data_IF_453589166320
#
_entry.id   IF_453589166320
#
_cell.length_a   1.000
_cell.length_b   1.000
_cell.length_c   1.000
_cell.angle_alpha   90.00
_cell.angle_beta   90.00
_cell.angle_gamma   90.00
#
_symmetry.space_group_name_H-M   'P 1'
#
loop_
_entity.id
_entity.type
_entity.pdbx_description
1 polymer ?
#
# COMPACT_ATOMS: atom_id res chain seq x y z
N UNK A 1 13.61 27.42 -83.00
CA UNK A 1 12.50 27.77 -82.21
C UNK A 1 12.83 26.23 -81.16
N UNK A 2 13.64 25.22 -81.07
CA UNK A 2 13.84 24.33 -80.22
C UNK A 2 15.04 24.07 -79.25
N UNK A 3 15.66 25.11 -78.57
CA UNK A 3 16.09 24.97 -77.98
C UNK A 3 15.60 25.82 -76.67
N UNK A 4 14.56 26.52 -76.49
CA UNK A 4 13.94 27.18 -75.21
C UNK A 4 13.23 26.20 -74.62
N UNK A 5 12.41 25.31 -75.36
CA UNK A 5 12.07 24.18 -74.56
C UNK A 5 12.78 22.79 -73.92
N UNK A 6 13.75 23.41 -73.88
CA UNK A 6 15.29 22.16 -72.99
C UNK A 6 15.05 22.88 -71.72
N UNK A 7 15.40 24.23 -71.40
CA UNK A 7 15.69 24.45 -70.56
C UNK A 7 15.30 25.10 -69.41
N UNK A 8 13.56 25.07 -70.10
CA UNK A 8 12.68 25.18 -68.86
C UNK A 8 12.06 23.39 -68.05
N UNK A 9 12.12 22.31 -68.80
CA UNK A 9 12.52 21.03 -68.06
C UNK A 9 13.14 21.01 -67.39
N UNK A 10 14.04 21.28 -67.12
CA UNK A 10 15.13 20.90 -66.26
C UNK A 10 15.11 21.48 -64.95
N UNK A 11 15.17 23.13 -65.45
CA UNK A 11 14.41 23.79 -63.75
C UNK A 11 13.67 23.40 -62.96
N UNK A 12 12.26 22.85 -63.57
CA UNK A 12 11.83 22.25 -62.77
C UNK A 12 11.61 20.86 -61.85
N UNK A 13 12.34 19.99 -62.40
CA UNK A 13 13.02 18.58 -61.87
C UNK A 13 14.10 19.22 -60.76
N UNK A 14 14.66 20.30 -61.17
CA UNK A 14 15.80 20.83 -59.44
C UNK A 14 14.98 21.15 -58.26
N UNK A 15 13.60 21.85 -58.64
CA UNK A 15 12.74 22.61 -57.49
C UNK A 15 12.14 21.48 -56.88
N UNK A 16 11.56 20.09 -57.50
CA UNK A 16 10.94 19.05 -56.74
C UNK A 16 11.23 18.30 -56.06
N UNK A 17 12.58 17.51 -55.93
CA UNK A 17 13.67 17.50 -55.19
C UNK A 17 14.11 17.69 -54.32
N UNK A 18 14.41 19.51 -54.18
CA UNK A 18 14.43 20.00 -52.87
C UNK A 18 13.44 20.02 -51.89
N UNK A 19 12.27 20.09 -52.11
CA UNK A 19 10.73 20.37 -51.72
C UNK A 19 10.45 19.24 -50.93
N UNK A 20 10.72 18.03 -51.73
CA UNK A 20 10.08 17.06 -50.93
C UNK A 20 11.06 16.19 -49.83
N UNK A 21 12.63 16.75 -50.07
CA UNK A 21 13.43 16.59 -49.27
C UNK A 21 13.33 17.31 -47.74
N UNK A 22 13.11 18.48 -47.87
CA UNK A 22 12.46 19.15 -47.00
C UNK A 22 10.98 19.02 -46.14
N UNK A 23 10.48 18.56 -46.79
CA UNK A 23 8.56 17.73 -46.36
C UNK A 23 9.47 16.79 -45.72
N UNK A 24 10.52 16.07 -46.30
CA UNK A 24 10.98 14.90 -45.28
C UNK A 24 11.58 14.96 -44.42
N UNK A 25 11.98 16.13 -43.90
CA UNK A 25 12.76 16.51 -42.46
C UNK A 25 12.28 16.77 -41.66
N UNK A 26 10.83 17.80 -42.11
CA UNK A 26 10.07 18.29 -41.46
C UNK A 26 9.23 17.36 -40.73
N UNK A 27 8.88 16.56 -41.59
CA UNK A 27 7.56 15.18 -40.85
C UNK A 27 8.87 14.35 -39.58
N UNK A 28 9.99 14.15 -40.10
CA UNK A 28 11.16 13.02 -39.02
C UNK A 28 11.24 14.19 -37.88
N UNK A 29 11.26 15.34 -37.65
CA UNK A 29 11.46 16.34 -36.35
C UNK A 29 10.23 16.57 -35.95
N UNK A 30 8.66 16.31 -36.52
CA UNK A 30 7.71 16.48 -35.69
C UNK A 30 7.26 14.77 -34.75
N UNK A 31 7.87 13.70 -35.86
CA UNK A 31 7.70 12.45 -35.44
C UNK A 31 8.78 12.06 -34.25
N UNK A 32 9.91 12.71 -33.97
CA UNK A 32 10.92 12.64 -33.33
C UNK A 32 10.22 13.23 -32.03
N UNK A 33 9.67 14.60 -31.83
CA UNK A 33 9.36 15.12 -30.76
C UNK A 33 8.22 15.33 -30.38
N UNK A 34 7.38 14.11 -31.01
CA UNK A 34 6.04 13.76 -30.76
C UNK A 34 6.05 12.34 -29.70
N UNK A 35 7.61 11.38 -30.00
CA UNK A 35 8.19 10.36 -29.59
C UNK A 35 8.86 10.80 -28.18
N UNK A 36 9.34 11.85 -27.67
CA UNK A 36 9.88 12.40 -26.67
C UNK A 36 8.48 12.83 -25.85
N UNK A 37 7.97 13.07 -25.71
CA UNK A 37 6.65 13.58 -25.09
C UNK A 37 6.13 12.76 -24.64
N UNK A 38 5.56 11.60 -25.04
CA UNK A 38 5.11 10.12 -24.78
C UNK A 38 6.01 9.98 -23.39
N UNK A 39 7.30 9.63 -23.29
CA UNK A 39 8.09 8.92 -22.45
C UNK A 39 8.24 9.82 -21.48
N UNK A 40 7.71 11.05 -20.97
CA UNK A 40 7.58 12.07 -19.94
C UNK A 40 6.61 11.15 -19.16
N UNK A 41 5.55 10.65 -18.96
CA UNK A 41 4.26 10.95 -18.39
C UNK A 41 4.41 9.18 -17.26
N UNK A 42 5.07 8.54 -17.42
CA UNK A 42 5.25 7.68 -16.59
C UNK A 42 6.30 7.14 -15.25
N UNK A 43 7.36 8.25 -15.75
CA UNK A 43 8.94 8.39 -14.56
C UNK A 43 8.08 9.23 -13.61
N UNK A 44 7.48 10.16 -13.64
CA UNK A 44 7.09 11.24 -12.71
C UNK A 44 6.39 10.30 -11.26
N UNK A 45 5.32 9.68 -11.79
CA UNK A 45 4.42 8.99 -10.59
C UNK A 45 5.17 8.25 -9.75
N UNK A 46 6.44 7.37 -10.30
CA UNK A 46 7.05 6.19 -10.07
C UNK A 46 8.07 7.43 -9.02
N UNK A 47 8.60 8.11 -9.06
CA UNK A 47 9.54 8.68 -8.73
C UNK A 47 9.38 9.25 -7.31
N UNK A 48 7.74 9.98 -6.97
CA UNK A 48 6.82 10.53 -5.76
C UNK A 48 6.72 9.50 -5.04
N UNK A 49 6.11 8.19 -5.00
CA UNK A 49 6.33 7.00 -4.57
C UNK A 49 7.05 6.58 -3.77
N UNK A 50 8.64 6.68 -4.51
CA UNK A 50 9.84 6.15 -3.49
C UNK A 50 10.42 7.13 -2.96
N UNK A 51 10.05 8.93 -3.16
CA UNK A 51 10.24 9.77 -1.94
C UNK A 51 9.41 9.53 -0.52
N UNK A 52 8.40 8.86 -1.01
CA UNK A 52 7.82 8.68 0.67
C UNK A 52 8.69 7.89 1.59
N UNK A 53 8.79 6.52 1.05
CA UNK A 53 9.19 5.20 2.16
C UNK A 53 11.18 5.76 2.26
N UNK A 54 11.64 7.03 1.41
CA UNK A 54 12.97 6.95 1.42
C UNK A 54 12.68 8.41 2.42
N UNK A 55 12.28 9.13 2.53
CA UNK A 55 11.73 10.21 3.19
C UNK A 55 11.44 9.67 5.03
N UNK A 56 11.06 8.61 5.07
CA UNK A 56 11.12 7.69 6.55
C UNK A 56 11.78 7.03 7.33
N UNK A 57 12.47 6.80 8.20
CA UNK A 57 13.49 6.06 9.07
C UNK A 57 12.51 4.78 9.60
N UNK A 58 11.29 4.32 9.31
CA UNK A 58 10.22 3.62 9.38
C UNK A 58 10.26 2.40 8.96
N UNK A 59 9.92 1.01 8.53
CA UNK A 59 10.07 0.21 8.18
C UNK A 59 8.74 0.66 7.08
N UNK A 60 8.62 0.53 5.55
CA UNK A 60 8.07 0.82 4.49
C UNK A 60 8.26 -0.16 3.51
N UNK A 61 6.82 -0.24 2.84
CA UNK A 61 6.40 -1.00 1.53
C UNK A 61 5.25 -0.85 1.05
N UNK A 62 5.13 -0.75 -0.62
CA UNK A 62 4.32 -0.29 -1.53
C UNK A 62 4.10 -1.36 -2.05
N UNK A 63 4.87 -2.24 -2.32
CA UNK A 63 4.16 -3.23 -2.71
C UNK A 63 3.27 -4.28 -2.07
N UNK A 64 2.10 -5.10 -2.65
CA UNK A 64 1.80 -5.92 -1.98
C UNK A 64 1.71 -7.30 -1.22
N UNK A 65 1.81 -7.37 -0.08
CA UNK A 65 2.39 -8.47 0.78
C UNK A 65 1.53 -9.67 1.16
N UNK A 66 2.12 -10.63 0.84
CA UNK A 66 1.38 -11.78 1.64
C UNK A 66 1.93 -12.90 3.08
N UNK A 67 1.48 -12.71 3.95
CA UNK A 67 1.55 -12.88 5.14
C UNK A 67 1.03 -14.78 5.41
N UNK A 68 1.17 -15.48 5.96
CA UNK A 68 0.54 -16.55 6.87
C UNK A 68 0.75 -16.37 8.36
N UNK A 69 0.00 -16.57 8.76
CA UNK A 69 0.18 -16.31 10.31
C UNK A 69 -0.67 -18.08 10.77
N UNK A 70 0.54 -19.11 11.09
CA UNK A 70 -0.31 -20.29 11.40
C UNK A 70 -0.52 -20.34 13.34
N UNK A 71 -1.59 -20.87 13.50
CA UNK A 71 -2.31 -20.40 14.80
C UNK A 71 -2.69 -21.96 15.14
N UNK A 72 -2.75 -22.38 16.77
CA UNK A 72 -2.73 -23.40 17.71
C UNK A 72 -4.50 -23.94 16.85
N UNK A 73 -5.31 -22.92 16.28
CA UNK A 73 -6.25 -23.52 15.56
C UNK A 73 -6.36 -23.22 14.12
N UNK A 74 -5.51 -23.22 13.08
CA UNK A 74 -5.09 -23.37 11.86
C UNK A 74 -4.68 -22.46 11.00
N UNK A 75 -4.37 -22.39 9.71
CA UNK A 75 -4.22 -21.45 9.14
C UNK A 75 -4.48 -20.07 8.45
N UNK A 76 -3.72 -19.06 8.56
CA UNK A 76 -4.55 -17.82 7.79
C UNK A 76 -3.83 -17.28 7.32
N UNK A 77 -3.63 -17.05 5.77
CA UNK A 77 -2.95 -16.26 4.57
C UNK A 77 -4.07 -14.52 4.88
N UNK A 78 -2.89 -13.42 4.86
CA UNK A 78 -3.36 -12.31 4.79
C UNK A 78 -3.10 -11.94 3.45
N UNK A 79 -3.20 -10.57 2.63
CA UNK A 79 -2.96 -10.23 1.95
C UNK A 79 -2.96 -8.40 2.65
N UNK A 80 -1.70 -8.18 2.34
CA UNK A 80 -1.51 -6.36 2.83
C UNK A 80 -0.72 -5.12 1.70
N UNK A 81 -1.44 -4.12 1.83
CA UNK A 81 -2.06 -3.28 0.78
C UNK A 81 -0.83 -2.05 1.13
N UNK A 82 0.18 -2.32 0.43
CA UNK A 82 1.47 -1.54 0.82
C UNK A 82 1.34 -0.26 -0.07
N UNK A 83 0.52 0.11 -1.08
CA UNK A 83 -0.09 1.43 -1.41
C UNK A 83 -1.10 2.34 -0.72
N UNK A 84 -1.86 1.73 0.19
CA UNK A 84 -2.79 2.05 0.74
C UNK A 84 -1.98 2.21 2.61
N UNK A 85 -1.00 1.82 2.78
CA UNK A 85 -1.04 1.82 4.22
C UNK A 85 0.50 1.53 4.10
N UNK A 86 1.53 2.13 3.68
CA UNK A 86 3.17 1.68 3.38
C UNK A 86 3.87 1.25 4.28
N UNK A 87 3.35 2.60 5.68
CA UNK A 87 4.50 2.31 6.94
C UNK A 87 3.76 1.08 7.74
N UNK A 88 2.14 1.32 7.50
CA UNK A 88 1.68 -0.03 8.39
C UNK A 88 1.86 -1.54 7.95
N UNK A 89 2.01 -1.39 6.75
CA UNK A 89 2.43 -2.60 6.15
C UNK A 89 3.80 -2.88 6.21
N UNK A 90 4.99 -2.17 6.11
CA UNK A 90 6.48 -2.21 6.09
C UNK A 90 6.51 -2.62 7.85
N UNK A 91 6.23 -2.10 8.60
CA UNK A 91 5.97 -2.12 10.01
C UNK A 91 5.33 -3.80 10.60
N UNK A 92 4.31 -3.97 10.05
CA UNK A 92 3.83 -5.33 10.18
C UNK A 92 4.89 -6.55 9.38
N UNK A 93 5.28 -6.72 8.43
CA UNK A 93 6.04 -7.45 7.52
C UNK A 93 7.24 -7.62 8.61
N UNK A 94 8.29 -6.67 8.96
CA UNK A 94 9.32 -6.16 9.59
C UNK A 94 9.01 -7.11 11.10
N UNK A 95 7.98 -7.07 11.35
CA UNK A 95 7.22 -7.58 12.66
C UNK A 95 7.44 -8.98 12.67
N UNK A 96 7.15 -9.45 11.49
CA UNK A 96 6.96 -10.73 10.70
C UNK A 96 8.38 -11.71 10.60
N UNK A 97 8.87 -11.02 10.19
CA UNK A 97 10.37 -11.38 9.40
C UNK A 97 11.65 -11.74 10.61
N UNK A 98 11.29 -10.31 11.93
CA UNK A 98 11.72 -10.83 12.97
C UNK A 98 11.52 -11.97 13.85
N UNK A 99 10.16 -12.69 13.50
CA UNK A 99 9.81 -13.62 14.55
C UNK A 99 8.65 -12.95 15.75
N UNK A 100 8.42 -11.72 15.42
CA UNK A 100 8.06 -11.24 16.59
C UNK A 100 6.54 -11.65 17.17
N UNK A 101 5.95 -11.61 16.22
CA UNK A 101 4.44 -12.29 15.83
C UNK A 101 4.66 -13.87 17.12
N UNK A 102 5.53 -14.56 16.97
CA UNK A 102 5.77 -15.52 16.92
C UNK A 102 5.19 -15.83 18.67
N UNK A 103 4.94 -16.61 18.99
CA UNK A 103 4.21 -17.05 20.49
C UNK A 103 2.87 -15.80 21.11
N UNK A 104 2.30 -14.97 20.04
CA UNK A 104 2.41 -13.84 20.15
C UNK A 104 0.42 -14.30 20.52
N UNK A 105 -0.41 -13.50 21.17
CA UNK A 105 -2.25 -14.28 21.77
C UNK A 105 -2.78 -13.42 21.13
N UNK A 106 -3.63 -13.65 21.07
CA UNK A 106 -5.08 -13.05 20.88
C UNK A 106 -5.59 -12.69 21.76
N UNK A 107 -5.73 -11.80 22.56
CA UNK A 107 -5.71 -11.01 23.71
C UNK A 107 -7.52 -10.21 23.75
N UNK A 108 -7.91 -10.19 22.86
CA UNK A 108 -9.29 -9.63 23.00
C UNK A 108 -10.49 -10.11 21.60
N UNK A 109 -11.45 -11.19 21.55
CA UNK A 109 -12.19 -11.62 21.19
C UNK A 109 -13.93 -11.15 21.26
N UNK A 110 -14.48 -10.46 20.57
CA UNK A 110 -15.54 -10.03 20.82
C UNK A 110 -17.10 -10.51 19.64
N UNK A 111 -17.67 -11.00 20.33
CA UNK A 111 -18.50 -12.08 19.53
C UNK A 111 -20.43 -11.59 20.00
N UNK A 112 -20.03 -11.08 21.50
CA UNK A 112 -21.82 -11.18 21.33
C UNK A 112 -21.56 -9.64 22.28
N UNK A 113 -22.63 -8.83 22.21
CA UNK A 113 -24.16 -9.21 21.06
C UNK A 113 -24.01 -9.18 20.09
N UNK A 114 -23.04 -9.06 19.17
CA UNK A 114 -22.86 -8.89 18.21
C UNK A 114 -21.32 -9.31 17.22
N UNK A 115 -21.42 -9.83 16.29
CA UNK A 115 -19.54 -10.09 16.39
C UNK A 115 -18.94 -8.80 15.71
N UNK A 116 -17.92 -8.64 16.39
CA UNK A 116 -16.93 -6.75 15.89
C UNK A 116 -15.30 -7.49 15.20
N UNK A 117 -14.73 -7.77 16.91
CA UNK A 117 -13.25 -8.01 15.77
C UNK A 117 -12.87 -9.21 16.82
N UNK A 118 -11.65 -9.71 16.49
CA UNK A 118 -10.76 -10.26 16.73
C UNK A 118 -9.10 -9.47 16.89
N UNK A 119 -8.70 -9.32 18.25
CA UNK A 119 -7.48 -8.37 18.41
C UNK A 119 -6.14 -9.85 18.51
N UNK A 120 -5.22 -9.65 18.22
CA UNK A 120 -3.73 -10.33 18.30
C UNK A 120 -2.55 -9.85 18.01
N UNK A 121 -1.87 -9.73 18.01
CA UNK A 121 -0.41 -9.45 18.30
C UNK A 121 0.26 -9.27 20.07
N UNK A 122 -0.43 -9.14 20.64
CA UNK A 122 -0.38 -9.05 22.19
C UNK A 122 1.30 -9.83 22.64
N UNK A 123 1.63 -9.60 23.31
CA UNK A 123 3.06 -10.17 23.68
C UNK A 123 3.62 -10.21 25.24
N UNK A 124 2.10 -9.00 25.97
CA UNK A 124 1.67 -9.06 27.20
C UNK A 124 2.10 -10.45 28.42
N UNK A 125 1.22 -11.20 27.94
CA UNK A 125 2.10 -12.73 28.41
C UNK A 125 2.57 -13.22 28.70
N UNK A 126 3.59 -13.23 27.53
CA UNK A 126 4.82 -13.58 27.67
C UNK A 126 6.58 -12.53 28.46
N UNK A 127 6.36 -13.42 29.72
CA UNK A 127 7.15 -12.90 30.59
C UNK A 127 8.45 -12.80 29.68
N UNK A 128 9.16 -11.63 30.30
CA UNK A 128 10.66 -11.43 30.12
C UNK A 128 11.21 -10.65 29.06
N UNK A 129 10.72 -10.52 27.78
CA UNK A 129 10.65 -9.95 26.86
C UNK A 129 10.08 -9.28 25.72
N UNK A 130 9.69 -7.83 25.40
CA UNK A 130 9.13 -7.39 24.78
C UNK A 130 9.85 -7.37 23.47
N UNK A 131 8.96 -8.25 22.35
CA UNK A 131 9.47 -8.77 20.73
C UNK A 131 9.25 -7.68 20.20
N UNK A 132 8.86 -6.59 20.43
CA UNK A 132 8.49 -5.33 19.64
C UNK A 132 9.43 -4.19 19.46
N UNK A 133 10.49 -4.30 20.00
CA UNK A 133 11.40 -3.09 20.26
C UNK A 133 12.29 -3.02 19.21
N UNK A 134 12.39 -2.02 18.84
CA UNK A 134 13.41 -1.46 17.43
C UNK A 134 14.68 -1.60 18.06
N UNK A 135 15.50 -2.98 16.95
CA UNK A 135 16.71 -2.78 17.52
C UNK A 135 17.50 -1.72 17.24
N UNK A 136 17.58 -0.09 16.43
CA UNK A 136 18.04 0.66 16.38
C UNK A 136 18.19 1.71 17.64
N UNK A 137 17.03 1.81 18.40
CA UNK A 137 16.28 2.73 18.95
C UNK A 137 15.96 2.30 20.93
N UNK A 138 16.23 0.79 20.97
CA UNK A 138 15.99 0.16 22.27
C UNK A 138 14.24 0.02 22.74
N UNK A 139 13.78 0.91 22.30
CA UNK A 139 12.00 1.14 21.99
C UNK A 139 11.47 0.60 21.01
N UNK A 140 10.21 0.28 22.11
CA UNK A 140 8.80 -0.41 21.10
C UNK A 140 8.64 1.20 19.70
N UNK A 141 8.26 0.56 18.63
CA UNK A 141 8.27 1.57 17.83
C UNK A 141 6.81 1.79 17.69
N UNK A 142 6.62 2.93 17.60
CA UNK A 142 5.07 3.52 16.64
C UNK A 142 5.38 3.53 15.82
N UNK A 143 4.33 3.65 15.09
CA UNK A 143 3.74 3.98 13.47
C UNK A 143 2.43 5.02 13.57
N UNK A 144 2.89 5.99 12.89
CA UNK A 144 1.67 7.07 12.57
C UNK A 144 -0.06 6.48 12.02
N UNK A 145 -0.89 6.88 12.01
CA UNK A 145 -2.67 6.67 11.96
C UNK A 145 -2.10 6.75 10.18
N UNK A 146 -2.50 5.61 9.45
CA UNK A 146 -2.36 5.74 7.84
C UNK A 146 -3.96 5.72 7.55
N UNK A 147 -4.19 6.90 6.84
CA UNK A 147 -5.75 6.39 5.86
C UNK A 147 -5.50 7.18 4.59
N UNK A 148 -5.85 6.38 3.53
CA UNK A 148 -6.06 6.63 2.47
C UNK A 148 -7.31 7.14 1.41
N UNK A 149 -7.70 8.30 1.32
CA UNK A 149 -8.69 8.68 0.12
C UNK A 149 -8.53 7.94 -1.05
N UNK A 150 -9.40 7.38 -1.46
CA UNK A 150 -9.65 6.92 -2.78
C UNK A 150 -9.22 7.75 -4.04
N UNK A 151 -8.92 9.07 -3.77
CA UNK A 151 -8.64 10.36 -5.35
C UNK A 151 -7.01 10.82 -4.35
N UNK A 152 -6.76 10.16 -3.47
CA UNK A 152 -5.42 10.44 -3.15
C UNK A 152 -4.53 9.87 -3.36
N UNK A 153 -3.28 10.38 -4.19
CA UNK A 153 -2.49 9.11 -4.25
C UNK A 153 -1.66 8.89 -3.22
N UNK A 154 -1.85 9.33 -1.98
CA UNK A 154 -0.89 8.84 -0.78
C UNK A 154 -1.70 8.92 0.47
N UNK A 155 -1.65 8.26 1.41
CA UNK A 155 -2.43 8.25 2.52
C UNK A 155 -2.05 9.71 3.39
N UNK A 156 -2.76 9.86 3.81
CA UNK A 156 -2.93 10.89 5.18
C UNK A 156 -2.52 10.30 6.12
N UNK A 157 -1.12 10.98 7.09
CA UNK A 157 -0.29 10.23 8.19
C UNK A 157 -1.09 11.44 9.67
N UNK A 158 -1.24 10.26 10.43
CA UNK A 158 -1.66 11.20 11.75
C UNK A 158 -2.70 12.09 11.71
N UNK A 159 -3.93 11.75 11.18
CA UNK A 159 -5.35 12.46 10.93
C UNK A 159 -6.46 11.89 10.93
N UNK A 160 -7.62 11.53 11.74
CA UNK A 160 -8.39 11.21 11.28
C UNK A 160 -9.57 11.96 10.25
N UNK A 161 -9.85 10.58 9.52
CA UNK A 161 -10.97 11.55 8.42
C UNK A 161 -12.80 10.92 8.88
N UNK A 162 -13.08 12.54 9.06
CA UNK A 162 -14.54 12.27 9.39
C UNK A 162 -15.51 11.92 7.38
N UNK A 163 -15.35 11.20 8.59
CA UNK A 163 -16.75 10.33 7.81
C UNK A 163 -18.16 11.00 7.03
N UNK A 164 -18.66 11.82 8.21
CA UNK A 164 -19.83 12.39 8.19
C UNK A 164 -19.57 13.24 6.52
N UNK A 165 -18.62 13.64 6.44
CA UNK A 165 -18.28 14.27 5.13
C UNK A 165 -18.66 13.46 3.81
N UNK A 166 -19.72 13.92 3.27
CA UNK A 166 -19.77 13.05 1.69
C UNK A 166 -18.36 12.70 0.90
N UNK A 167 -17.38 13.80 0.59
CA UNK A 167 -16.80 14.00 0.30
C UNK A 167 -15.15 13.19 0.53
N UNK A 168 -15.19 12.57 1.71
CA UNK A 168 -14.42 11.75 2.20
C UNK A 168 -14.61 10.35 1.73
N UNK A 169 -14.07 9.92 0.95
CA UNK A 169 -13.98 8.72 0.46
C UNK A 169 -12.86 7.43 1.19
N UNK A 170 -12.71 6.74 1.71
CA UNK A 170 -11.36 5.75 1.82
C UNK A 170 -11.35 4.70 1.08
N UNK A 171 -10.39 4.39 0.70
CA UNK A 171 -9.81 3.26 -0.22
C UNK A 171 -10.64 2.03 0.58
N UNK A 172 -10.14 1.43 1.44
CA UNK A 172 -9.87 0.29 2.72
C UNK A 172 -10.73 1.18 3.64
N UNK A 173 -12.52 0.02 3.54
CA UNK A 173 -13.15 0.14 5.19
C UNK A 173 -12.59 -0.93 5.00
N UNK A 174 -13.59 -1.13 6.77
CA UNK A 174 -13.33 -2.19 8.15
C UNK A 174 -14.97 -2.73 7.46
N UNK A 175 -14.25 -3.90 6.21
CA UNK A 175 -15.29 -5.13 6.05
C UNK A 175 -14.77 -6.08 7.07
N UNK A 176 -15.76 -7.35 7.09
CA UNK A 176 -15.60 -8.39 7.05
C UNK A 176 -13.99 -8.96 6.40
N UNK A 177 -13.15 -9.88 7.29
CA UNK A 177 -12.06 -10.30 7.06
C UNK A 177 -10.98 -8.95 6.60
N UNK A 178 -11.11 -7.71 6.74
CA UNK A 178 -10.51 -6.87 7.36
C UNK A 178 -9.46 -6.86 8.38
N UNK A 179 -8.03 -6.08 7.94
CA UNK A 179 -7.15 -6.07 8.92
C UNK A 179 -6.78 -5.15 9.20
N UNK A 180 -6.79 -4.38 10.46
CA UNK A 180 -6.42 -3.25 11.00
C UNK A 180 -5.42 -2.90 12.18
N UNK A 181 -4.71 -1.88 12.16
CA UNK A 181 -3.51 -1.90 13.49
C UNK A 181 -4.99 -1.00 14.42
N UNK A 182 -4.20 -2.00 15.76
CA UNK A 182 -4.50 -1.29 16.70
C UNK A 182 -3.87 -0.45 17.56
N UNK A 183 -4.45 0.69 17.86
CA UNK A 183 -3.91 2.01 18.57
C UNK A 183 -4.57 2.58 19.78
N UNK A 184 -3.57 3.21 20.96
CA UNK A 184 -4.73 4.05 22.06
C UNK A 184 -5.19 4.80 21.42
N UNK A 185 -5.96 5.71 22.28
CA UNK A 185 -6.36 7.20 22.32
C UNK A 185 -5.16 8.34 21.10
N UNK A 186 -3.88 8.00 21.66
CA UNK A 186 -3.03 9.12 20.56
C UNK A 186 -3.28 8.17 19.11
N UNK A 187 -2.86 8.71 18.29
CA UNK A 187 -3.05 8.76 16.56
C UNK A 187 -1.97 8.11 16.47
N UNK A 188 -0.51 8.17 16.71
CA UNK A 188 0.60 7.96 16.19
C UNK A 188 0.86 6.64 17.73
N UNK A 189 0.35 5.71 17.76
CA UNK A 189 0.78 4.64 18.82
C UNK A 189 0.07 3.54 18.77
N UNK A 190 0.12 3.26 17.24
CA UNK A 190 0.32 2.06 16.75
C UNK A 190 1.21 1.13 16.71
N UNK A 191 1.81 -0.07 17.43
CA UNK A 191 2.70 -0.64 16.80
C UNK A 191 2.48 -2.08 16.16
N UNK A 192 2.66 -3.04 17.28
CA UNK A 192 2.30 -4.36 17.35
C UNK A 192 0.99 -4.74 16.76
N UNK A 193 -0.30 -4.81 18.08
CA UNK A 193 -1.30 -5.26 17.44
C UNK A 193 -1.99 -4.90 16.36
N UNK A 194 -3.02 -5.95 15.94
CA UNK A 194 -3.72 -5.71 15.14
C UNK A 194 -5.19 -6.41 15.19
N UNK A 195 -6.15 -6.15 14.44
CA UNK A 195 -7.60 -7.02 14.61
C UNK A 195 -7.75 -7.28 13.35
N UNK A 196 -8.62 -8.16 13.44
CA UNK A 196 -9.46 -8.84 12.09
C UNK A 196 -10.87 -8.25 12.02
N UNK A 197 -11.87 -7.50 11.80
CA UNK A 197 -13.21 -7.10 11.72
C UNK A 197 -14.01 -8.58 11.11
N UNK A 198 -14.65 -8.77 11.91
CA UNK A 198 -15.91 -10.43 11.96
C UNK A 198 -16.95 -9.68 11.10
N UNK A 199 -17.50 -8.12 11.05
CA UNK A 199 -18.37 -7.54 10.19
C UNK A 199 -18.12 -6.22 9.86
N UNK A 200 -18.79 -5.73 9.03
CA UNK A 200 -18.98 -4.03 8.54
C UNK A 200 -18.94 -3.32 9.95
N UNK A 201 -17.82 -2.45 9.93
CA UNK A 201 -17.71 -1.90 11.17
C UNK A 201 -17.62 -0.40 10.69
N UNK A 202 -18.81 0.15 9.85
CA UNK A 202 -18.83 1.94 9.47
C UNK A 202 -18.09 2.83 10.91
N UNK A 203 -18.25 2.30 11.41
CA UNK A 203 -17.98 3.10 12.84
C UNK A 203 -16.43 3.72 13.31
N UNK A 204 -15.69 2.50 12.75
CA UNK A 204 -14.30 2.44 12.63
C UNK A 204 -13.81 3.21 11.67
N UNK A 205 -14.32 3.43 10.43
CA UNK A 205 -13.77 3.49 9.21
C UNK A 205 -13.45 5.43 9.23
N UNK A 206 -11.70 5.72 8.91
CA UNK A 206 -11.36 6.47 8.92
C UNK A 206 -10.87 6.96 10.42
N UNK A 207 -10.91 5.81 10.94
CA UNK A 207 -10.12 6.50 12.68
C UNK A 207 -9.32 5.12 12.85
N UNK A 208 -9.13 4.27 11.90
CA UNK A 208 -7.64 3.12 12.57
C UNK A 208 -7.55 2.84 10.49
N UNK A 209 -5.90 2.05 10.63
CA UNK A 209 -5.30 2.12 9.69
C UNK A 209 -5.94 0.45 8.92
N UNK A 210 -6.83 0.63 8.57
CA UNK A 210 -7.11 -0.63 7.61
C UNK A 210 -5.98 -0.90 6.22
N UNK A 211 -5.46 -1.84 6.94
CA UNK A 211 -3.78 -2.30 5.54
C UNK A 211 -3.74 -3.81 4.94
N UNK A 212 -4.63 -4.31 5.03
CA UNK A 212 -4.87 -5.71 4.32
C UNK A 212 -6.30 -6.32 5.07
N UNK A 213 -6.52 -7.59 4.04
CA UNK A 213 -7.43 -8.46 4.96
C UNK A 213 -7.12 -10.18 4.56
N UNK A 214 -7.57 -11.35 5.38
CA UNK A 214 -8.08 -12.41 5.07
C UNK A 214 -8.34 -13.08 4.05
N UNK A 215 -7.52 -13.36 3.06
CA UNK A 215 -7.85 -13.93 1.74
C UNK A 215 -8.12 -16.01 2.15
N UNK A 216 -7.96 -16.31 2.64
CA UNK A 216 -7.71 -17.92 3.37
C UNK A 216 -7.81 -17.67 4.62
N UNK A 217 -8.73 -18.63 4.79
CA UNK A 217 -8.81 -19.47 6.85
C UNK A 217 -9.59 -18.37 7.62
N UNK A 218 -10.65 -17.58 7.22
CA UNK A 218 -11.81 -16.84 7.82
C UNK A 218 -12.67 -17.70 9.07
N UNK A 219 -12.53 -19.40 8.50
CA UNK A 219 -13.35 -20.16 9.32
C UNK A 219 -12.10 -20.61 10.47
N UNK A 220 -10.67 -20.40 10.25
CA UNK A 220 -10.14 -20.80 11.42
C UNK A 220 -10.17 -19.26 12.14
N UNK A 221 -10.20 -18.12 11.82
CA UNK A 221 -10.30 -16.70 12.76
C UNK A 221 -11.70 -17.14 13.02
N UNK A 222 -12.89 -17.23 12.74
CA UNK A 222 -14.28 -17.41 13.13
C UNK A 222 -14.11 -18.29 14.58
N UNK A 223 -13.54 -19.08 14.74
CA UNK A 223 -13.29 -20.31 15.83
C UNK A 223 -12.37 -19.86 16.89
N UNK A 224 -11.32 -18.88 16.74
CA UNK A 224 -10.37 -18.19 17.78
C UNK A 224 -11.24 -17.38 18.80
N UNK A 225 -10.22 -17.61 20.02
CA UNK A 225 -10.84 -17.63 21.35
C UNK A 225 -9.76 -16.75 21.91
N UNK A 226 -10.12 -16.19 22.97
CA UNK A 226 -8.96 -15.53 23.94
C UNK A 226 -7.87 -16.39 24.70
N UNK A 227 -6.85 -15.98 23.96
CA UNK A 227 -5.85 -16.97 24.75
C UNK A 227 -5.29 -17.94 23.54
N UNK A 228 -5.86 -18.25 22.25
CA UNK A 228 -5.60 -18.59 21.01
C UNK A 228 -4.31 -17.81 20.85
N UNK A 229 -3.28 -18.22 19.89
CA UNK A 229 -1.93 -17.40 19.78
C UNK A 229 -1.72 -18.22 18.15
N UNK A 230 -0.70 -17.59 17.85
CA UNK A 230 0.04 -17.51 16.97
C UNK A 230 1.47 -18.25 17.08
N UNK A 231 1.68 -19.27 16.66
CA UNK A 231 2.47 -20.51 16.48
C UNK A 231 3.78 -19.94 15.92
N UNK A 232 3.68 -19.61 14.12
CA UNK A 232 4.53 -18.40 13.69
C UNK A 232 4.00 -17.53 12.42
N UNK A 233 4.70 -16.90 12.29
CA UNK A 233 3.98 -15.54 11.10
C UNK A 233 5.15 -15.89 10.15
N UNK A 234 5.08 -15.79 8.56
CA UNK A 234 5.91 -15.88 8.02
C UNK A 234 5.16 -14.56 6.89
N UNK A 235 6.15 -14.39 6.11
CA UNK A 235 6.54 -13.95 4.70
C UNK A 235 6.28 -14.69 3.39
N UNK A 236 5.74 -14.46 2.97
CA UNK A 236 5.18 -15.77 1.22
C UNK A 236 6.35 -15.11 0.33
#
# INVERSE_FOLDING_TARGET
MKDYKKKSLINNKFNNTTLTYRISQTVYYFLFINLILISGCSTLKKTKIVNICSSTTLPCLLSTENVILITNKGKIRLELYGKSAPITVGNFVYNVEKGSYDKTFFNRVIRKPFPFIIRGGDNSLIKGENKFIDDKTGKVRFIPLEIKLEKNNFPTYGKIIDMSNQKNNIELKHKRSYLSMARSKKLNSASSQFYISLKSLPELDGRFAVFGKVIRGMNVVDILEEGDFIVEAKRL
#
